data_IF_595521704527
#
_entry.id   IF_595521704527
#
_cell.length_a   1.000
_cell.length_b   1.000
_cell.length_c   1.000
_cell.angle_alpha   90.00
_cell.angle_beta   90.00
_cell.angle_gamma   90.00
#
_symmetry.space_group_name_H-M   'P 1'
#
loop_
_entity.id
_entity.type
_entity.pdbx_description
1 polymer ?
#
# COMPACT_ATOMS: atom_id res chain seq x y z
N UNK A 1 -53.82 54.76 45.59
CA UNK A 1 -52.83 54.13 44.62
C UNK A 1 -51.65 53.18 45.62
N UNK A 2 -51.07 52.43 45.93
CA UNK A 2 -50.29 51.53 46.17
C UNK A 2 -48.77 52.59 45.71
N UNK A 3 -47.95 52.19 46.33
CA UNK A 3 -46.67 52.70 45.30
C UNK A 3 -46.14 51.97 44.28
N UNK A 4 -46.41 50.70 43.94
CA UNK A 4 -46.26 50.06 42.75
C UNK A 4 -46.96 50.70 41.76
N UNK A 5 -48.34 50.83 42.03
CA UNK A 5 -48.86 51.11 40.43
C UNK A 5 -48.92 52.44 40.31
N UNK A 6 -47.75 53.45 41.12
CA UNK A 6 -47.51 54.42 40.63
C UNK A 6 -46.45 54.83 40.04
N UNK A 7 -45.48 53.76 40.15
CA UNK A 7 -44.19 53.63 39.51
C UNK A 7 -44.33 52.59 38.07
N UNK A 8 -45.19 51.88 37.87
CA UNK A 8 -45.98 51.23 36.71
C UNK A 8 -46.60 52.47 36.02
N UNK A 9 -47.13 53.21 36.48
CA UNK A 9 -47.55 54.18 35.20
C UNK A 9 -46.25 55.07 35.00
N UNK A 10 -45.45 55.75 35.41
CA UNK A 10 -44.64 56.85 35.28
C UNK A 10 -43.65 56.25 34.38
N UNK A 11 -43.23 54.30 34.20
CA UNK A 11 -42.87 53.64 33.61
C UNK A 11 -43.26 53.88 32.09
N UNK A 12 -44.70 53.32 32.05
CA UNK A 12 -45.37 53.54 30.58
C UNK A 12 -45.26 55.03 30.01
N UNK A 13 -45.82 56.20 30.57
CA UNK A 13 -45.43 57.28 30.87
C UNK A 13 -44.33 57.66 29.88
N UNK A 14 -42.94 57.62 30.70
CA UNK A 14 -41.64 57.67 30.16
C UNK A 14 -41.54 56.90 28.82
N UNK A 15 -41.79 55.45 28.60
CA UNK A 15 -42.00 54.91 27.22
C UNK A 15 -42.73 55.23 25.94
N UNK A 16 -43.77 55.86 26.05
CA UNK A 16 -44.55 56.56 25.12
C UNK A 16 -44.07 58.12 25.06
N UNK A 17 -43.02 59.02 26.08
CA UNK A 17 -42.74 60.20 25.78
C UNK A 17 -41.12 59.87 24.94
N UNK A 18 -40.31 58.95 25.56
CA UNK A 18 -39.59 58.55 24.65
C UNK A 18 -39.74 58.19 23.59
N UNK A 19 -40.69 57.38 22.97
CA UNK A 19 -41.22 56.97 21.51
C UNK A 19 -41.51 58.60 20.83
N UNK A 20 -42.42 58.77 21.09
CA UNK A 20 -43.05 60.19 20.89
C UNK A 20 -41.26 61.40 20.42
N UNK A 21 -40.64 61.47 21.33
CA UNK A 21 -39.43 61.93 21.40
C UNK A 21 -38.44 61.61 20.38
N UNK A 22 -38.76 60.42 20.08
CA UNK A 22 -37.84 59.14 18.95
C UNK A 22 -38.00 59.82 17.11
N UNK A 23 -39.59 59.60 17.50
CA UNK A 23 -40.32 59.79 16.49
C UNK A 23 -40.45 61.11 15.94
N UNK A 24 -40.48 62.39 16.82
CA UNK A 24 -40.65 63.98 16.71
C UNK A 24 -39.40 64.55 16.50
N UNK A 25 -38.29 63.79 16.82
CA UNK A 25 -36.59 64.59 16.35
C UNK A 25 -36.02 63.61 16.00
N UNK A 26 -36.35 62.47 15.22
CA UNK A 26 -34.87 61.71 14.59
C UNK A 26 -35.84 61.87 13.24
N UNK A 27 -35.49 63.08 12.74
CA UNK A 27 -35.80 63.68 11.19
C UNK A 27 -34.71 63.28 10.27
N UNK A 28 -34.03 61.88 10.30
CA UNK A 28 -32.65 62.34 9.38
C UNK A 28 -31.73 61.02 9.29
N UNK A 29 -32.75 59.88 10.00
CA UNK A 29 -32.46 58.09 9.62
C UNK A 29 -33.28 57.82 8.34
N UNK A 30 -33.07 58.49 7.39
CA UNK A 30 -33.73 58.07 5.87
C UNK A 30 -32.53 58.48 4.51
N UNK A 31 -31.36 57.51 5.49
CA UNK A 31 -30.92 57.64 3.91
C UNK A 31 -29.36 56.06 4.08
N UNK A 32 -30.03 55.10 3.70
CA UNK A 32 -29.38 54.53 3.49
C UNK A 32 -28.94 54.27 2.27
N UNK A 33 -27.39 54.43 2.58
CA UNK A 33 -26.41 54.64 1.58
C UNK A 33 -26.68 53.35 0.72
N UNK A 34 -26.65 52.97 -0.75
CA UNK A 34 -26.47 51.79 -1.52
C UNK A 34 -24.37 51.64 -1.31
N UNK A 35 -24.39 50.95 -0.67
CA UNK A 35 -23.29 50.29 -0.50
C UNK A 35 -22.96 49.11 -1.46
N UNK A 36 -22.89 49.42 -2.80
CA UNK A 36 -22.73 48.43 -3.87
C UNK A 36 -21.48 47.37 -2.94
N UNK A 37 -22.09 46.14 -2.44
CA UNK A 37 -21.43 45.22 -2.53
C UNK A 37 -20.56 44.27 -3.15
N UNK A 38 -19.52 44.79 -3.05
CA UNK A 38 -18.27 44.92 -3.95
C UNK A 38 -18.73 43.40 -4.52
N UNK A 39 -18.98 42.57 -5.24
CA UNK A 39 -19.44 41.23 -6.25
C UNK A 39 -17.95 40.43 -5.25
N UNK A 40 -18.63 39.67 -4.92
CA UNK A 40 -17.45 38.55 -4.31
C UNK A 40 -17.73 37.56 -5.39
N UNK A 41 -16.70 37.72 -6.48
CA UNK A 41 -16.64 36.58 -7.25
C UNK A 41 -16.99 35.32 -6.33
N UNK A 42 -18.34 34.43 -6.47
CA UNK A 42 -17.91 32.41 -5.56
C UNK A 42 -16.71 32.26 -6.67
N UNK A 43 -15.47 32.19 -5.78
CA UNK A 43 -14.46 31.32 -6.19
C UNK A 43 -14.85 29.53 -6.11
N UNK A 44 -15.39 29.27 -7.39
CA UNK A 44 -15.60 28.12 -7.10
C UNK A 44 -14.61 27.40 -7.31
N UNK A 45 -14.33 27.02 -6.22
CA UNK A 45 -13.39 25.96 -5.51
C UNK A 45 -14.09 24.73 -6.06
N UNK A 46 -13.23 24.10 -7.59
CA UNK A 46 -13.24 23.40 -8.06
C UNK A 46 -13.22 22.27 -7.47
N UNK A 47 -13.86 21.39 -6.87
CA UNK A 47 -13.71 20.13 -6.43
C UNK A 47 -12.77 19.49 -6.91
N UNK A 48 -11.57 19.08 -6.29
CA UNK A 48 -10.51 18.57 -6.89
C UNK A 48 -10.83 17.57 -8.25
N UNK A 49 -10.70 17.35 -9.33
CA UNK A 49 -10.86 16.35 -10.13
C UNK A 49 -10.17 14.87 -9.49
N UNK A 50 -10.83 13.80 -9.21
CA UNK A 50 -10.39 12.67 -9.43
C UNK A 50 -8.93 12.37 -10.25
N UNK A 51 -7.88 11.79 -9.91
CA UNK A 51 -6.65 11.51 -10.47
C UNK A 51 -6.83 9.89 -11.45
N UNK A 52 -6.27 10.14 -12.96
CA UNK A 52 -6.58 9.42 -13.74
C UNK A 52 -5.25 9.38 -14.39
N UNK A 53 -4.63 7.72 -14.17
CA UNK A 53 -3.13 7.71 -15.01
C UNK A 53 -3.48 6.82 -16.34
N UNK A 54 -3.19 7.08 -17.18
CA UNK A 54 -3.29 6.34 -18.34
C UNK A 54 -1.93 4.82 -18.21
N UNK A 55 -2.76 3.91 -19.33
CA UNK A 55 -2.03 2.85 -19.63
C UNK A 55 -0.84 2.91 -20.66
N UNK A 56 0.45 4.08 -20.34
CA UNK A 56 1.07 4.47 -21.23
C UNK A 56 2.61 3.82 -21.01
N UNK A 57 2.88 3.38 -22.26
CA UNK A 57 4.49 2.74 -22.33
C UNK A 57 5.31 3.30 -23.50
N UNK A 58 6.94 3.92 -23.73
CA UNK A 58 7.09 4.81 -24.60
C UNK A 58 8.37 3.88 -24.43
N UNK A 59 9.55 3.29 -25.11
CA UNK A 59 10.57 3.26 -24.86
C UNK A 59 11.45 1.84 -25.72
N UNK A 60 12.38 1.93 -26.02
CA UNK A 60 13.46 1.02 -26.85
C UNK A 60 12.11 0.01 -27.80
N UNK A 61 11.72 0.95 -29.00
CA UNK A 61 11.25 0.68 -29.76
C UNK A 61 9.45 -0.23 -29.63
N UNK A 62 9.18 0.46 -28.59
CA UNK A 62 7.74 -0.15 -28.34
C UNK A 62 7.15 1.04 -27.67
N UNK A 63 5.64 1.29 -28.55
CA UNK A 63 4.89 2.67 -27.98
C UNK A 63 3.54 1.95 -27.23
N UNK A 64 2.96 2.21 -26.91
CA UNK A 64 1.57 1.49 -26.38
C UNK A 64 0.81 2.87 -25.79
N UNK A 65 -0.35 3.21 -25.85
CA UNK A 65 -1.11 4.34 -25.51
C UNK A 65 -2.84 4.09 -24.88
N UNK A 66 -3.14 3.80 -23.85
CA UNK A 66 -4.59 3.96 -23.17
C UNK A 66 -4.99 4.89 -22.44
N UNK A 67 -6.53 5.20 -22.50
CA UNK A 67 -7.07 6.00 -21.00
C UNK A 67 -7.26 5.03 -20.38
N UNK A 68 -7.14 3.53 -19.83
CA UNK A 68 -7.47 2.54 -19.21
C UNK A 68 -5.99 2.00 -18.85
N UNK A 69 -6.32 1.82 -17.38
CA UNK A 69 -4.72 1.07 -16.58
C UNK A 69 -5.37 0.28 -15.56
N UNK A 70 -4.67 -0.59 -14.47
CA UNK A 70 -4.38 -1.48 -13.70
C UNK A 70 -5.20 -0.55 -12.04
N UNK A 71 -6.56 -0.71 -11.87
CA UNK A 71 -7.31 0.07 -11.02
C UNK A 71 -7.50 -0.77 -9.41
N UNK A 72 -7.43 0.19 -8.25
CA UNK A 72 -7.04 -0.37 -7.65
C UNK A 72 -8.25 0.43 -6.39
N UNK A 73 -8.59 -0.57 -5.01
CA UNK A 73 -9.10 0.21 -3.89
C UNK A 73 -8.39 0.88 -3.29
N UNK A 74 -8.77 1.93 -2.69
CA UNK A 74 -7.85 2.43 -1.63
C UNK A 74 -7.63 1.48 -0.85
N UNK A 75 -6.15 1.74 0.05
CA UNK A 75 -5.56 1.05 1.24
C UNK A 75 -5.68 -0.80 0.75
N UNK A 76 -5.86 -0.94 -0.92
CA UNK A 76 -5.69 -2.15 -1.44
C UNK A 76 -4.46 -2.80 -2.28
N UNK A 77 -3.97 -3.67 -2.53
CA UNK A 77 -3.16 -3.75 -3.77
C UNK A 77 -3.99 -5.04 -4.86
N UNK A 78 -4.77 -5.43 -4.16
CA UNK A 78 -5.79 -6.16 -5.24
C UNK A 78 -6.06 -5.59 -6.90
N UNK A 79 -5.98 -6.25 -7.52
CA UNK A 79 -6.52 -5.18 -9.33
C UNK A 79 -7.65 -5.26 -9.12
N UNK A 80 -8.39 -4.70 -9.82
CA UNK A 80 -9.96 -4.62 -10.45
C UNK A 80 -9.85 -5.58 -11.16
N UNK A 81 -10.94 -6.62 -11.37
CA UNK A 81 -10.87 -7.48 -12.68
C UNK A 81 -12.72 -7.27 -13.21
N UNK A 82 -12.55 -7.27 -14.71
CA UNK A 82 -11.79 -7.72 -15.55
C UNK A 82 -11.01 -6.63 -15.53
N UNK A 83 -9.77 -6.33 -16.53
CA UNK A 83 -8.79 -5.45 -17.30
C UNK A 83 -9.82 -5.37 -18.39
N UNK A 84 -9.70 -3.89 -18.78
CA UNK A 84 -10.28 -3.18 -20.24
C UNK A 84 -9.88 -3.87 -20.86
N UNK A 85 -10.24 -4.28 -22.29
CA UNK A 85 -9.71 -4.71 -23.73
C UNK A 85 -8.78 -3.96 -24.14
N UNK A 86 -8.62 -2.38 -24.40
CA UNK A 86 -7.71 -2.10 -24.79
C UNK A 86 -6.53 -2.16 -23.70
N UNK A 87 -6.61 -2.01 -22.18
CA UNK A 87 -5.57 -2.59 -21.75
C UNK A 87 -5.02 -4.26 -21.85
N UNK A 88 -5.78 -4.78 -21.97
CA UNK A 88 -5.28 -6.22 -22.57
C UNK A 88 -4.80 -6.22 -23.81
N UNK A 89 -5.06 -5.56 -24.96
CA UNK A 89 -4.08 -5.09 -26.23
C UNK A 89 -3.07 -4.78 -25.88
N UNK A 90 -2.98 -4.02 -25.10
CA UNK A 90 -1.38 -3.58 -24.97
C UNK A 90 -0.79 -4.13 -24.22
N UNK A 91 -1.18 -5.17 -23.25
CA UNK A 91 -0.20 -6.13 -22.30
C UNK A 91 0.10 -7.21 -23.49
N UNK A 92 -0.77 -7.22 -24.42
CA UNK A 92 -0.36 -8.51 -25.31
C UNK A 92 0.52 -8.17 -26.53
N UNK A 93 0.26 -6.91 -27.37
CA UNK A 93 1.64 -6.33 -27.73
C UNK A 93 2.96 -5.74 -26.60
N UNK A 94 2.95 -5.84 -25.39
CA UNK A 94 4.02 -5.81 -24.61
C UNK A 94 5.29 -7.34 -24.64
N UNK A 95 3.92 -8.30 -24.06
CA UNK A 95 4.77 -9.30 -24.21
C UNK A 95 5.54 -9.93 -25.80
N UNK A 96 4.49 -9.45 -26.75
CA UNK A 96 5.28 -9.72 -27.87
C UNK A 96 6.55 -9.05 -28.23
N UNK A 97 6.47 -7.93 -27.57
CA UNK A 97 8.19 -7.09 -27.87
C UNK A 97 8.85 -7.31 -26.73
N UNK A 98 8.59 -7.68 -25.53
CA UNK A 98 9.62 -8.65 -24.51
C UNK A 98 10.41 -9.72 -25.18
N UNK A 99 9.28 -10.83 -25.73
CA UNK A 99 9.74 -11.78 -26.57
C UNK A 99 10.91 -11.72 -27.21
N UNK A 100 10.94 -10.38 -28.30
CA UNK A 100 11.64 -10.39 -29.07
C UNK A 100 13.06 -9.20 -28.45
N UNK A 101 12.95 -8.81 -27.48
CA UNK A 101 14.10 -8.32 -27.03
C UNK A 101 14.30 -8.66 -25.46
N UNK A 102 15.55 -9.49 -25.41
CA UNK A 102 15.67 -9.95 -24.38
C UNK A 102 16.35 -9.21 -23.22
N UNK A 103 17.05 -7.81 -23.96
CA UNK A 103 17.60 -6.83 -22.75
C UNK A 103 16.66 -6.03 -22.63
N UNK A 104 15.33 -5.91 -23.12
CA UNK A 104 14.14 -4.96 -22.58
C UNK A 104 13.96 -5.55 -20.88
N UNK A 105 13.66 -4.24 -20.47
CA UNK A 105 13.41 -4.77 -18.52
C UNK A 105 12.17 -3.79 -18.51
N UNK A 106 11.13 -3.94 -17.91
CA UNK A 106 9.67 -3.31 -17.70
C UNK A 106 9.89 -2.96 -16.18
N UNK A 107 9.95 -1.42 -16.16
CA UNK A 107 10.03 -0.70 -14.66
C UNK A 107 8.65 -0.55 -14.29
N UNK A 108 7.88 -1.05 -13.51
CA UNK A 108 6.42 -0.90 -13.18
C UNK A 108 6.87 -0.01 -11.39
N UNK A 109 6.18 1.06 -12.02
CA UNK A 109 6.00 1.60 -10.24
C UNK A 109 4.61 1.93 -9.67
N UNK A 110 4.43 1.30 -8.56
CA UNK A 110 2.75 1.23 -8.39
C UNK A 110 2.93 2.68 -7.50
N UNK A 111 1.95 3.25 -6.98
CA UNK A 111 1.51 4.33 -6.46
C UNK A 111 0.76 4.27 -5.20
N UNK A 112 1.32 5.11 -4.27
CA UNK A 112 0.33 4.65 -3.13
C UNK A 112 0.17 6.54 -2.39
N UNK A 113 -0.43 6.56 -1.03
CA UNK A 113 -0.45 7.96 -0.33
C UNK A 113 -0.25 7.37 1.00
N UNK A 114 0.31 8.78 1.69
CA UNK A 114 0.67 8.51 2.90
C UNK A 114 -0.80 7.83 3.77
N UNK A 115 -2.42 8.39 3.26
CA UNK A 115 -3.38 8.65 4.28
C UNK A 115 -3.52 6.65 3.74
N UNK A 116 -2.95 6.00 3.16
CA UNK A 116 -3.89 4.75 3.06
C UNK A 116 -2.94 3.72 3.75
N UNK A 117 -3.69 2.93 4.57
CA UNK A 117 -3.31 1.53 5.47
C UNK A 117 -2.58 0.69 4.17
N UNK A 118 -1.48 0.04 4.55
CA UNK A 118 -0.03 -0.68 4.71
C UNK A 118 -0.44 -2.35 4.81
N UNK A 119 -1.52 -3.02 4.49
CA UNK A 119 -2.22 -4.28 5.16
C UNK A 119 -1.18 -5.36 4.56
N UNK A 120 -0.45 -5.27 3.64
CA UNK A 120 0.78 -6.22 3.21
C UNK A 120 1.95 -6.34 3.62
N UNK A 121 2.95 -7.47 3.27
CA UNK A 121 4.12 -7.43 3.34
C UNK A 121 5.38 -6.89 2.82
N UNK A 122 4.67 -5.70 2.04
CA UNK A 122 5.99 -5.05 1.41
C UNK A 122 5.94 -4.18 2.35
N UNK A 123 7.14 -3.09 2.07
CA UNK A 123 7.32 -1.82 2.23
C UNK A 123 5.97 -0.51 2.37
N UNK A 124 5.84 -0.12 1.73
CA UNK A 124 4.50 -0.03 0.74
C UNK A 124 3.46 -0.58 -0.13
N UNK A 125 2.20 0.01 -0.13
CA UNK A 125 1.37 -0.44 -1.08
C UNK A 125 1.46 -0.27 -2.54
N UNK A 126 2.35 1.04 -3.01
CA UNK A 126 2.69 1.11 -4.58
C UNK A 126 3.93 -0.17 -4.75
N UNK A 127 4.66 -0.70 -3.96
CA UNK A 127 5.22 -1.62 -4.57
C UNK A 127 4.74 -3.10 -4.19
N UNK A 128 3.60 -3.10 -3.15
CA UNK A 128 2.65 -4.14 -3.57
C UNK A 128 1.97 -4.49 -4.69
N UNK A 129 0.96 -3.28 -5.29
CA UNK A 129 0.67 -2.62 -6.43
C UNK A 129 1.41 -3.76 -7.50
N UNK A 130 2.69 -2.97 -8.00
CA UNK A 130 4.02 -3.25 -8.86
C UNK A 130 3.84 -4.52 -8.77
N UNK A 131 4.04 -5.40 -7.61
CA UNK A 131 4.18 -6.91 -7.37
C UNK A 131 2.67 -7.08 -7.63
N UNK A 132 1.80 -7.04 -7.52
CA UNK A 132 0.28 -7.59 -8.41
C UNK A 132 -0.10 -7.66 -9.68
N UNK A 133 0.79 -6.29 -10.06
CA UNK A 133 0.87 -5.96 -12.03
C UNK A 133 1.59 -7.50 -12.38
N UNK A 134 2.81 -7.55 -11.70
CA UNK A 134 3.88 -8.22 -12.08
C UNK A 134 3.05 -9.14 -12.04
N UNK A 135 2.80 -10.26 -11.30
CA UNK A 135 2.01 -11.43 -11.27
C UNK A 135 1.01 -11.43 -12.06
N UNK A 136 -0.03 -10.52 -12.84
CA UNK A 136 -0.65 -10.42 -13.48
C UNK A 136 -0.30 -10.83 -14.78
N UNK A 137 0.98 -9.97 -14.94
CA UNK A 137 1.81 -9.74 -16.07
C UNK A 137 2.33 -11.29 -16.88
N UNK A 138 2.76 -11.90 -15.69
CA UNK A 138 3.70 -13.63 -15.51
C UNK A 138 2.99 -14.41 -16.14
N UNK A 139 1.23 -14.19 -15.33
CA UNK A 139 -0.03 -14.86 -15.89
C UNK A 139 -0.34 -14.90 -17.28
N UNK A 140 0.66 -13.79 -17.84
CA UNK A 140 -0.05 -13.57 -19.57
C UNK A 140 1.45 -13.58 -20.44
N UNK A 141 2.42 -14.08 -19.76
CA UNK A 141 3.78 -15.16 -20.47
C UNK A 141 4.47 -14.03 -20.50
N UNK A 142 5.07 -13.00 -19.54
CA UNK A 142 5.77 -11.78 -19.76
C UNK A 142 6.87 -12.49 -18.54
N UNK A 143 7.73 -12.88 -18.53
CA UNK A 143 8.97 -13.14 -17.90
C UNK A 143 9.39 -12.21 -16.52
N UNK A 144 8.93 -12.65 -15.37
CA UNK A 144 9.39 -12.29 -14.36
C UNK A 144 10.49 -11.46 -14.26
N UNK A 145 11.55 -12.20 -14.80
CA UNK A 145 12.98 -11.60 -14.62
C UNK A 145 12.94 -10.49 -15.60
N UNK A 146 12.24 -9.89 -16.62
CA UNK A 146 12.11 -8.56 -17.24
C UNK A 146 11.13 -7.80 -16.80
N UNK A 147 10.88 -7.91 -15.59
CA UNK A 147 10.18 -6.66 -14.61
C UNK A 147 10.78 -6.20 -13.65
N UNK A 148 10.84 -5.32 -13.38
CA UNK A 148 11.41 -3.99 -11.89
C UNK A 148 10.09 -3.84 -11.41
N UNK A 149 10.19 -3.77 -9.86
CA UNK A 149 8.90 -3.07 -8.95
C UNK A 149 9.59 -2.23 -8.46
N UNK A 150 8.65 -0.97 -8.04
CA UNK A 150 9.15 -0.03 -7.28
C UNK A 150 7.99 0.27 -6.72
N UNK A 151 7.53 0.97 -5.58
CA UNK A 151 6.84 1.92 -5.32
C UNK A 151 7.08 3.68 -5.19
N UNK A 152 5.89 4.28 -5.69
CA UNK A 152 6.42 5.74 -4.80
C UNK A 152 5.03 6.46 -4.55
N UNK A 153 5.46 7.29 -3.39
CA UNK A 153 4.59 8.02 -2.61
C UNK A 153 4.08 8.96 -3.94
N UNK A 154 2.81 9.08 -3.78
CA UNK A 154 1.85 10.33 -4.33
C UNK A 154 0.65 10.68 -3.91
N UNK A 155 0.90 11.34 -2.92
CA UNK A 155 -0.39 12.24 -1.99
C UNK A 155 -0.96 13.15 -2.82
N UNK A 156 -1.12 13.38 -4.06
CA UNK A 156 -1.27 14.07 -4.98
C UNK A 156 -2.82 13.07 -5.52
N UNK A 157 -3.07 11.78 -5.33
CA UNK A 157 -4.04 10.95 -6.29
C UNK A 157 -5.18 11.61 -5.32
N UNK A 158 -5.94 11.53 -6.00
CA UNK A 158 -7.90 11.32 -5.48
C UNK A 158 -7.90 10.43 -5.89
N UNK A 159 -9.06 9.62 -5.16
CA UNK A 159 -9.96 8.49 -5.66
C UNK A 159 -10.74 9.01 -6.28
N UNK A 160 -11.49 8.25 -6.88
CA UNK A 160 -13.21 8.19 -6.86
C UNK A 160 -13.73 7.01 -6.88
N UNK A 161 -14.67 7.35 -6.03
CA UNK A 161 -15.44 6.48 -6.03
C UNK A 161 -14.59 5.21 -4.93
N UNK A 162 -13.71 5.50 -4.25
CA UNK A 162 -13.14 4.46 -3.18
C UNK A 162 -11.90 3.85 -4.03
N UNK A 163 -11.73 3.89 -5.26
CA UNK A 163 -10.96 3.62 -6.32
C UNK A 163 -9.97 4.46 -6.82
N UNK A 164 -8.70 4.41 -6.80
CA UNK A 164 -7.58 4.79 -7.44
C UNK A 164 -7.51 4.13 -9.12
N UNK A 165 -7.98 5.41 -9.97
CA UNK A 165 -8.28 5.05 -11.35
C UNK A 165 -6.42 5.01 -11.76
N UNK A 166 -5.53 4.17 -12.73
CA UNK A 166 -4.21 3.97 -12.79
C UNK A 166 -3.17 4.10 -11.62
N UNK A 167 -2.98 3.55 -10.84
CA UNK A 167 -2.60 3.64 -9.32
C UNK A 167 -1.17 2.82 -9.80
N UNK A 168 -0.76 2.89 -10.89
CA UNK A 168 1.04 2.72 -11.63
C UNK A 168 1.26 3.27 -13.05
N UNK A 169 2.36 2.96 -13.25
CA UNK A 169 3.08 3.53 -14.82
C UNK A 169 4.16 2.70 -15.06
N UNK A 170 4.23 2.65 -16.05
CA UNK A 170 5.35 1.82 -16.96
C UNK A 170 6.40 3.03 -17.62
N UNK A 171 7.65 2.07 -17.51
CA UNK A 171 8.82 2.13 -18.49
C UNK A 171 9.27 0.82 -19.46
N UNK A 172 10.19 1.21 -20.39
CA UNK A 172 10.73 0.13 -20.83
C UNK A 172 12.48 1.07 -20.75
N UNK A 173 12.99 -0.04 -20.10
CA UNK A 173 14.59 0.40 -19.95
C UNK A 173 15.35 -1.14 -20.49
N UNK A 174 17.11 -0.80 -20.98
CA UNK A 174 17.89 -2.38 -21.09
C UNK A 174 17.96 -2.61 -19.83
N UNK A 175 18.01 -3.57 -19.84
CA UNK A 175 19.05 -4.30 -18.30
C UNK A 175 20.31 -3.63 -17.62
N UNK A 176 20.12 -3.74 -16.96
CA UNK A 176 21.71 -2.88 -15.92
C UNK A 176 22.83 -3.48 -16.44
N UNK A 177 23.86 -2.94 -17.30
CA UNK A 177 25.40 -3.97 -17.10
C UNK A 177 25.68 -4.22 -15.63
N UNK A 178 25.25 -4.39 -14.13
CA UNK A 178 25.97 -4.66 -13.09
C UNK A 178 24.63 -5.32 -12.81
N UNK A 179 23.96 -5.67 -13.24
CA UNK A 179 22.43 -6.47 -12.74
C UNK A 179 22.57 -8.30 -12.10
N UNK A 180 23.57 -8.65 -12.75
CA UNK A 180 24.47 -10.05 -11.88
C UNK A 180 24.52 -9.71 -10.98
N UNK A 181 25.87 -8.81 -10.64
CA UNK A 181 26.65 -8.49 -9.56
C UNK A 181 25.47 -7.87 -8.48
N UNK A 182 24.74 -7.18 -8.73
CA UNK A 182 23.94 -6.52 -8.00
C UNK A 182 22.38 -7.86 -6.81
N UNK A 183 22.45 -8.97 -7.99
CA UNK A 183 21.44 -9.56 -7.84
C UNK A 183 22.28 -10.98 -7.08
N UNK A 184 23.88 -11.12 -7.11
CA UNK A 184 24.99 -11.92 -6.58
C UNK A 184 25.01 -11.32 -4.77
N UNK A 185 24.67 -9.63 -4.71
CA UNK A 185 25.07 -9.29 -3.77
C UNK A 185 23.93 -8.75 -3.06
N UNK A 186 22.46 -9.02 -3.28
CA UNK A 186 21.29 -9.31 -2.98
C UNK A 186 21.38 -10.65 -2.32
N UNK A 187 21.54 -11.51 -2.89
CA UNK A 187 22.04 -12.74 -2.65
C UNK A 187 22.28 -13.40 -0.90
N UNK A 188 24.11 -12.88 -0.89
CA UNK A 188 24.61 -12.81 -0.13
C UNK A 188 24.06 -11.71 1.24
N UNK A 189 23.13 -10.90 0.90
CA UNK A 189 22.57 -9.92 1.70
C UNK A 189 21.81 -10.53 2.50
N UNK A 190 20.45 -11.51 1.89
CA UNK A 190 19.86 -12.02 2.08
C UNK A 190 20.33 -13.24 3.11
N UNK A 191 21.03 -14.03 2.61
CA UNK A 191 21.60 -15.66 3.56
C UNK A 191 22.46 -15.10 4.69
N UNK A 192 23.26 -13.91 4.51
CA UNK A 192 23.93 -13.10 5.58
C UNK A 192 22.77 -12.83 6.81
N UNK A 193 21.92 -12.04 6.54
CA UNK A 193 20.71 -11.61 7.37
C UNK A 193 19.48 -12.40 7.17
N UNK A 194 18.76 -13.52 7.55
CA UNK A 194 17.43 -13.88 6.56
C UNK A 194 16.47 -13.68 7.82
N UNK A 195 15.21 -13.46 6.85
CA UNK A 195 13.94 -13.27 7.86
C UNK A 195 13.29 -14.28 8.67
N UNK A 196 13.40 -13.47 10.20
CA UNK A 196 12.97 -14.20 11.17
C UNK A 196 12.00 -13.91 11.24
N UNK A 197 10.90 -14.85 11.26
CA UNK A 197 9.40 -14.78 12.46
C UNK A 197 9.47 -15.38 13.19
N UNK A 198 9.08 -14.90 14.79
CA UNK A 198 8.45 -15.38 15.72
C UNK A 198 7.55 -15.10 16.14
N UNK A 199 7.05 -16.35 16.76
CA UNK A 199 5.50 -17.07 16.88
C UNK A 199 5.67 -17.30 18.97
N UNK A 200 4.72 -15.91 19.32
CA UNK A 200 3.91 -15.85 20.20
C UNK A 200 2.81 -17.21 20.21
N UNK A 201 3.20 -18.19 21.52
CA UNK A 201 2.67 -18.87 21.67
C UNK A 201 0.46 -19.36 21.43
N UNK A 202 0.28 -17.72 20.91
CA UNK A 202 -1.37 -18.11 20.84
C UNK A 202 -1.30 -16.60 19.59
N UNK A 203 -0.43 -16.08 19.28
CA UNK A 203 -0.75 -15.09 17.96
C UNK A 203 -1.41 -16.03 16.95
N UNK A 204 -2.27 -15.26 16.51
CA UNK A 204 -2.67 -15.76 14.93
C UNK A 204 -1.95 -15.29 13.49
N UNK A 205 -1.33 -14.04 13.72
CA UNK A 205 -0.92 -13.09 12.71
C UNK A 205 0.34 -12.39 13.17
N UNK A 206 0.53 -12.43 11.60
CA UNK A 206 1.99 -11.59 11.71
C UNK A 206 1.79 -10.52 11.15
N UNK A 207 2.99 -9.41 12.19
CA UNK A 207 2.95 -7.85 11.73
C UNK A 207 4.70 -7.68 11.25
N UNK A 208 4.93 -7.74 10.61
CA UNK A 208 6.34 -7.44 10.29
C UNK A 208 6.58 -5.64 10.17
N UNK A 209 7.53 -5.42 10.57
CA UNK A 209 8.35 -4.02 11.14
C UNK A 209 8.96 -4.09 9.27
N UNK A 210 9.39 -2.73 9.10
CA UNK A 210 9.68 -2.08 8.36
C UNK A 210 11.09 -3.01 7.70
N UNK A 211 12.33 -3.30 8.39
CA UNK A 211 13.26 -4.00 8.19
C UNK A 211 12.40 -5.42 7.77
N UNK A 212 11.46 -6.06 8.30
CA UNK A 212 11.24 -7.21 8.13
C UNK A 212 10.45 -7.33 6.97
N UNK A 213 9.67 -6.25 6.30
CA UNK A 213 9.35 -6.00 5.12
C UNK A 213 10.08 -5.87 3.78
N UNK A 214 11.02 -4.90 4.05
CA UNK A 214 12.33 -4.85 3.42
C UNK A 214 12.58 -6.18 3.02
N UNK A 215 12.68 -7.48 3.68
CA UNK A 215 13.43 -8.53 3.69
C UNK A 215 12.75 -9.25 2.78
N UNK A 216 11.32 -8.90 2.82
CA UNK A 216 10.05 -9.94 1.88
C UNK A 216 10.29 -8.87 0.62
N UNK A 217 10.50 -7.92 0.55
CA UNK A 217 10.89 -7.53 -0.65
C UNK A 217 11.98 -7.64 -1.93
N UNK A 218 12.96 -7.98 -0.86
CA UNK A 218 14.45 -8.42 -1.11
C UNK A 218 14.63 -9.77 -1.86
N UNK A 219 13.56 -10.35 -0.91
CA UNK A 219 13.48 -12.00 -1.20
C UNK A 219 12.17 -12.21 -2.41
N UNK A 220 11.32 -11.26 -2.59
CA UNK A 220 10.63 -11.35 -3.81
C UNK A 220 10.90 -11.26 -5.02
N UNK A 221 12.13 -10.04 -5.09
CA UNK A 221 12.53 -9.57 -6.28
C UNK A 221 14.16 -10.72 -6.51
N UNK A 222 14.58 -11.25 -5.45
CA UNK A 222 15.61 -12.45 -6.26
C UNK A 222 14.81 -13.52 -6.81
N UNK A 223 13.81 -13.89 -6.29
CA UNK A 223 12.97 -15.28 -7.10
C UNK A 223 12.45 -14.91 -8.43
N UNK A 224 12.21 -13.43 -7.99
CA UNK A 224 11.96 -12.90 -9.84
C UNK A 224 12.58 -13.22 -10.82
N UNK A 225 14.10 -12.33 -10.03
CA UNK A 225 14.74 -11.87 -11.18
C UNK A 225 15.98 -13.73 -11.70
N UNK A 226 15.94 -14.56 -10.94
CA UNK A 226 16.70 -15.53 -11.14
C UNK A 226 16.09 -16.94 -11.13
N UNK A 227 16.17 -17.66 -12.67
CA UNK A 227 15.69 -18.68 -12.60
C UNK A 227 15.92 -19.98 -12.03
N UNK A 228 14.88 -20.69 -11.85
CA UNK A 228 14.82 -21.95 -10.57
C UNK A 228 15.26 -21.83 -9.11
N UNK A 229 15.15 -20.40 -9.03
CA UNK A 229 15.49 -19.86 -7.01
C UNK A 229 14.12 -20.06 -6.77
N UNK A 230 14.45 -20.39 -5.27
CA UNK A 230 13.37 -21.08 -4.16
C UNK A 230 14.17 -20.52 -2.64
N UNK A 231 12.65 -20.22 -2.13
CA UNK A 231 13.05 -19.89 -0.95
C UNK A 231 12.77 -20.75 0.30
N UNK A 232 13.91 -21.22 1.34
CA UNK A 232 13.09 -22.24 2.29
C UNK A 232 12.61 -21.67 3.43
N UNK A 233 11.78 -21.98 3.82
CA UNK A 233 10.71 -21.46 4.67
C UNK A 233 10.95 -22.40 6.11
N UNK A 234 11.36 -22.46 7.05
CA UNK A 234 11.62 -23.50 8.15
C UNK A 234 11.45 -23.24 9.30
N UNK A 235 10.69 -24.06 10.09
CA UNK A 235 9.66 -24.10 11.34
C UNK A 235 10.83 -24.49 12.21
N UNK A 236 10.78 -23.94 13.36
CA UNK A 236 11.48 -23.91 14.65
C UNK A 236 10.59 -24.28 16.23
N UNK A 237 10.62 -24.71 16.94
CA UNK A 237 10.37 -25.00 18.20
C UNK A 237 11.27 -24.96 19.63
N UNK A 238 10.74 -24.43 20.43
CA UNK A 238 11.63 -24.59 21.85
C UNK A 238 11.29 -26.42 22.34
N UNK A 239 11.72 -27.01 23.39
CA UNK A 239 12.23 -28.12 23.85
C UNK A 239 10.96 -28.46 25.12
N UNK A 240 9.74 -27.74 25.01
CA UNK A 240 8.45 -28.06 25.40
C UNK A 240 7.82 -29.16 25.03
N UNK A 241 7.47 -30.54 25.37
CA UNK A 241 6.94 -31.50 24.89
C UNK A 241 7.40 -32.06 24.15
N UNK A 242 6.81 -32.89 23.17
CA UNK A 242 7.46 -34.54 22.76
C UNK A 242 7.81 -34.25 21.43
N UNK A 243 9.13 -34.11 20.71
CA UNK A 243 9.74 -33.92 19.46
C UNK A 243 8.92 -34.59 18.33
N UNK A 244 7.99 -35.32 18.25
CA UNK A 244 7.72 -35.54 16.89
C UNK A 244 5.97 -34.28 16.56
N UNK A 245 5.74 -34.04 17.69
CA UNK A 245 4.80 -33.18 18.23
C UNK A 245 5.33 -31.65 17.77
N UNK A 246 6.77 -31.49 17.89
CA UNK A 246 7.57 -30.37 17.72
C UNK A 246 7.85 -30.23 16.22
N UNK A 247 8.03 -31.43 16.20
CA UNK A 247 8.60 -31.30 14.53
C UNK A 247 6.81 -30.97 13.60
N UNK A 248 5.94 -31.52 13.77
CA UNK A 248 4.56 -30.98 13.21
C UNK A 248 4.27 -29.55 13.58
N UNK A 249 4.52 -29.08 14.92
CA UNK A 249 3.89 -27.26 14.54
C UNK A 249 5.06 -27.00 14.51
N UNK A 250 6.54 -27.03 14.41
CA UNK A 250 7.09 -26.48 13.25
C UNK A 250 6.70 -26.06 12.02
N UNK A 251 6.61 -27.43 11.43
CA UNK A 251 5.67 -27.67 9.73
C UNK A 251 4.60 -26.39 9.99
N UNK A 252 3.69 -26.64 10.54
CA UNK A 252 2.59 -25.98 10.46
C UNK A 252 2.97 -23.92 10.71
N UNK A 253 3.60 -23.70 11.66
CA UNK A 253 4.06 -22.42 11.74
C UNK A 253 5.24 -21.98 10.34
N UNK A 254 5.89 -22.60 9.86
CA UNK A 254 6.31 -22.96 8.18
C UNK A 254 5.24 -22.72 7.03
N UNK A 255 4.23 -23.53 7.20
CA UNK A 255 2.93 -23.93 6.52
C UNK A 255 2.42 -22.13 6.58
N UNK A 256 2.17 -21.96 7.90
CA UNK A 256 1.22 -20.43 7.78
C UNK A 256 2.35 -19.22 7.38
N UNK A 257 3.79 -18.82 7.35
CA UNK A 257 4.82 -18.08 6.54
C UNK A 257 4.62 -18.33 5.68
N UNK A 258 4.64 -19.52 4.69
CA UNK A 258 4.46 -19.92 3.29
C UNK A 258 3.19 -19.38 2.95
N UNK A 259 1.94 -19.56 3.44
CA UNK A 259 0.07 -18.81 3.11
C UNK A 259 0.24 -17.16 3.15
N UNK A 260 1.79 -16.85 4.12
CA UNK A 260 1.45 -15.15 4.43
C UNK A 260 2.52 -14.63 3.13
N UNK A 261 3.56 -15.14 2.70
CA UNK A 261 4.12 -14.93 1.41
C UNK A 261 3.14 -14.77 0.15
N UNK A 262 2.67 -16.27 0.03
CA UNK A 262 1.75 -16.56 -0.94
C UNK A 262 0.38 -15.04 -1.30
N UNK A 263 -0.20 -14.91 -0.42
CA UNK A 263 -1.07 -14.11 -0.15
C UNK A 263 -0.40 -12.27 -0.52
N UNK A 264 0.97 -12.43 -0.22
CA UNK A 264 1.57 -11.20 -0.76
C UNK A 264 2.35 -11.27 -2.01
N UNK A 265 1.81 -12.23 -3.22
CA UNK A 265 2.19 -12.82 -4.31
C UNK A 265 3.63 -13.06 -4.59
N UNK A 266 4.47 -14.02 -3.46
CA UNK A 266 5.17 -14.93 -3.96
C UNK A 266 4.65 -16.74 -4.62
N UNK A 267 4.99 -16.96 -5.60
CA UNK A 267 4.79 -17.87 -6.31
C UNK A 267 5.07 -19.26 -5.56
N UNK A 268 3.89 -20.27 -5.29
CA UNK A 268 3.50 -21.42 -3.91
C UNK A 268 5.39 -22.50 -4.75
N UNK A 269 5.25 -22.45 -5.69
CA UNK A 269 6.44 -23.39 -6.30
C UNK A 269 7.63 -22.61 -5.82
N UNK A 270 7.85 -21.40 -6.06
CA UNK A 270 9.17 -20.51 -5.32
C UNK A 270 9.30 -21.23 -3.62
N UNK A 271 8.16 -21.73 -2.71
CA UNK A 271 8.30 -21.80 -1.73
C UNK A 271 8.32 -22.89 -0.85
N UNK A 272 10.24 -23.27 -0.37
CA UNK A 272 9.66 -24.89 -0.09
C UNK A 272 9.90 -25.01 1.77
N UNK A 273 9.09 -25.31 1.94
CA UNK A 273 8.49 -26.18 3.65
C UNK A 273 9.31 -26.91 4.34
N UNK A 274 10.02 -26.65 5.13
CA UNK A 274 10.22 -27.90 6.22
C UNK A 274 10.44 -27.37 7.70
N UNK A 275 10.90 -27.81 8.81
CA UNK A 275 10.80 -28.06 10.09
C UNK A 275 12.07 -28.81 10.35
N UNK A 276 12.02 -28.00 11.85
CA UNK A 276 13.47 -29.08 12.82
C UNK A 276 12.93 -29.09 13.78
N UNK A 277 11.27 -28.83 13.97
CA UNK A 277 11.40 -28.56 15.40
C UNK A 277 12.22 -28.80 16.46
N UNK A 278 12.25 -28.98 17.50
CA UNK A 278 13.09 -28.84 18.83
C UNK A 278 14.94 -29.04 18.49
N UNK A 279 15.59 -29.43 17.59
CA UNK A 279 16.52 -29.97 16.84
C UNK A 279 17.59 -29.06 16.84
N UNK A 280 17.32 -27.87 16.44
CA UNK A 280 18.37 -26.63 16.33
C UNK A 280 18.08 -25.06 17.02
N UNK A 281 18.09 -25.38 18.84
CA UNK A 281 17.21 -24.41 19.36
C UNK A 281 19.09 -23.20 18.96
N UNK A 282 18.60 -21.88 19.18
CA UNK A 282 19.80 -20.47 19.38
C UNK A 282 19.82 -19.88 20.31
N UNK A 283 18.90 -20.42 21.40
CA UNK A 283 19.06 -19.82 22.68
C UNK A 283 18.37 -21.12 23.93
N UNK A 284 19.02 -20.61 25.03
CA UNK A 284 18.44 -22.17 26.04
C UNK A 284 16.91 -22.16 26.01
N UNK A 285 16.65 -23.27 26.74
CA UNK A 285 15.36 -23.54 26.63
C UNK A 285 15.05 -23.38 28.04
N UNK A 286 15.40 -23.48 28.99
CA UNK A 286 15.34 -23.32 30.65
C UNK A 286 14.75 -21.71 30.99
N UNK A 287 15.09 -20.90 30.09
CA UNK A 287 14.41 -19.65 30.46
C UNK A 287 13.03 -19.28 29.31
N UNK A 288 12.10 -18.66 29.64
CA UNK A 288 11.21 -18.27 28.42
C UNK A 288 11.86 -17.78 27.27
N UNK A 289 12.54 -16.21 27.83
CA UNK A 289 13.10 -15.51 26.71
C UNK A 289 13.91 -16.46 25.78
N UNK A 290 14.98 -17.24 26.00
CA UNK A 290 15.38 -18.65 25.26
C UNK A 290 14.19 -18.94 24.48
N UNK A 291 12.87 -19.91 25.30
CA UNK A 291 12.38 -20.47 24.43
C UNK A 291 11.33 -19.52 23.21
N UNK A 292 11.14 -18.49 23.83
CA UNK A 292 10.49 -17.87 22.57
C UNK A 292 11.32 -17.52 21.17
N UNK A 293 12.87 -17.80 21.84
CA UNK A 293 13.80 -17.33 20.41
C UNK A 293 13.87 -18.37 19.66
N UNK A 294 12.97 -19.70 20.52
CA UNK A 294 13.55 -20.89 19.77
C UNK A 294 12.13 -21.05 18.55
N UNK A 295 11.61 -20.56 19.50
CA UNK A 295 9.76 -20.56 18.65
C UNK A 295 10.17 -19.75 17.37
N UNK A 296 10.64 -20.07 16.20
CA UNK A 296 11.21 -18.77 15.26
C UNK A 296 10.42 -20.24 13.74
N UNK A 297 10.04 -19.11 12.56
CA UNK A 297 10.70 -19.58 11.42
C UNK A 297 11.54 -18.90 10.56
N UNK A 298 12.32 -19.31 9.93
CA UNK A 298 13.92 -18.50 9.45
C UNK A 298 13.71 -19.12 7.73
N UNK A 299 13.57 -17.59 6.93
CA UNK A 299 13.32 -17.56 6.13
C UNK A 299 14.17 -17.41 5.06
N UNK A 300 14.99 -18.02 4.11
CA UNK A 300 16.41 -18.00 3.39
C UNK A 300 16.35 -18.34 1.91
N UNK A 301 17.16 -18.01 0.86
CA UNK A 301 17.17 -18.43 -0.30
C UNK A 301 18.11 -19.53 -0.63
N UNK A 302 17.49 -20.85 -1.69
CA UNK A 302 18.83 -21.50 -1.89
C UNK A 302 19.20 -21.09 -3.06
#
# INVERSE_FOLDING_TARGET
>A
MTKTTRYLLYMLIAIVVGTFLYITYCSECGAVATVTEPTTEKVIIKEPSATSYPFAIDGNGFAYNTNDNYNFNVSSHNILMPLGAELTQGISGLQNHLETNDSNVINITGYYTSEEENNTAFPNLGLARANSIKNDLASKGISTAQINTMGKLMDEMIPKDGTYWGAATFGIVEKSATAEDDLKALYEKINADPLILYFNSAEASISLDATQRQKVADISRYLDKVAGATTNVVGHTDATGQASTNMRLGKERAEFAKSYLMKNGIAADKIIVSSKGQSQPIATNATEEGRVKNRRTVITLN
#
